data_IF_406523840749
#
_entry.id   IF_406523840749
#
_cell.length_a   1.000
_cell.length_b   1.000
_cell.length_c   1.000
_cell.angle_alpha   90.00
_cell.angle_beta   90.00
_cell.angle_gamma   90.00
#
_symmetry.space_group_name_H-M   'P 1'
#
loop_
_entity.id
_entity.type
_entity.pdbx_description
1 polymer ?
#
# COMPACT_ATOMS: atom_id res chain seq x y z
N UNK A 1 23.98 -1.87 8.72
CA UNK A 1 23.64 -3.22 7.80
C UNK A 1 22.10 -3.36 7.33
N UNK A 2 21.54 -2.94 8.61
CA UNK A 2 19.62 -2.46 8.50
C UNK A 2 19.41 -0.84 7.49
N UNK A 3 20.05 -0.18 7.85
CA UNK A 3 19.81 1.27 7.11
C UNK A 3 20.36 1.36 5.51
N UNK A 4 21.18 0.64 5.38
CA UNK A 4 21.66 0.32 3.76
C UNK A 4 20.88 -0.46 3.09
N UNK A 5 19.79 -1.57 3.72
CA UNK A 5 18.80 -2.19 3.39
C UNK A 5 17.64 -1.47 3.22
N UNK A 6 17.23 -0.46 3.84
CA UNK A 6 15.94 0.62 3.70
C UNK A 6 16.49 1.80 3.06
N UNK A 7 17.32 1.78 2.30
CA UNK A 7 18.26 2.73 1.50
C UNK A 7 18.23 1.61 0.49
N UNK A 8 18.30 0.69 0.04
CA UNK A 8 18.46 -0.19 -0.79
C UNK A 8 16.82 -0.26 -1.73
N UNK A 9 16.00 -0.12 -0.89
CA UNK A 9 14.62 -0.92 -0.89
C UNK A 9 13.89 0.52 -1.56
N UNK A 10 14.53 1.72 -0.97
CA UNK A 10 13.59 3.27 -1.70
C UNK A 10 14.75 3.33 -2.77
N UNK A 11 15.91 3.04 -3.08
CA UNK A 11 16.20 3.22 -4.50
C UNK A 11 15.49 2.66 -5.37
N UNK A 12 15.63 1.18 -4.99
CA UNK A 12 14.85 0.25 -5.84
C UNK A 12 13.31 0.73 -6.14
N UNK A 13 12.23 0.75 -5.46
CA UNK A 13 11.35 1.70 -5.41
C UNK A 13 11.65 3.09 -6.52
N UNK A 14 12.60 3.90 -6.38
CA UNK A 14 12.33 4.77 -6.97
C UNK A 14 12.76 4.20 -8.52
N UNK A 15 13.91 3.71 -8.68
CA UNK A 15 13.78 3.06 -9.91
C UNK A 15 12.69 2.28 -10.81
N UNK A 16 11.92 1.91 -10.36
CA UNK A 16 11.07 1.17 -10.46
C UNK A 16 9.64 2.18 -10.68
N UNK A 17 10.12 3.33 -10.07
CA UNK A 17 8.81 4.25 -10.08
C UNK A 17 8.86 4.83 -11.28
N UNK A 18 10.73 5.09 -11.86
CA UNK A 18 11.32 5.48 -13.19
C UNK A 18 10.48 4.64 -13.93
N UNK A 19 10.60 3.46 -14.01
CA UNK A 19 10.25 2.39 -15.38
C UNK A 19 9.10 2.23 -15.73
N UNK A 20 8.03 2.55 -14.30
CA UNK A 20 7.15 1.91 -14.61
C UNK A 20 5.64 3.15 -15.14
N UNK A 21 6.36 4.68 -13.94
CA UNK A 21 5.62 5.86 -14.63
C UNK A 21 6.29 7.02 -15.18
N UNK A 22 7.54 6.80 -15.37
CA UNK A 22 8.50 8.03 -15.95
C UNK A 22 9.13 8.80 -14.98
N UNK A 23 8.55 9.10 -13.86
CA UNK A 23 8.79 9.97 -12.67
C UNK A 23 9.65 9.52 -11.62
N UNK A 24 11.19 10.69 -12.02
CA UNK A 24 11.79 10.86 -10.60
C UNK A 24 11.91 10.30 -8.89
N UNK A 25 10.72 11.78 -9.19
CA UNK A 25 9.91 12.17 -7.71
C UNK A 25 8.13 12.02 -7.90
N UNK A 26 7.34 11.15 -7.69
CA UNK A 26 6.13 10.79 -7.69
C UNK A 26 5.82 11.70 -7.36
N UNK A 27 4.61 12.92 -7.39
CA UNK A 27 3.86 13.59 -6.79
C UNK A 27 2.18 12.97 -7.02
N UNK A 28 2.05 13.82 -6.35
CA UNK A 28 0.14 13.54 -6.75
C UNK A 28 -0.27 13.71 -7.54
N UNK A 29 -0.28 15.15 -8.15
CA UNK A 29 -0.47 15.83 -9.03
C UNK A 29 0.22 15.20 -10.58
N UNK A 30 1.53 14.81 -10.78
CA UNK A 30 1.67 14.38 -11.45
C UNK A 30 1.11 12.81 -12.00
N UNK A 31 1.05 12.09 -10.82
CA UNK A 31 0.33 10.89 -10.91
C UNK A 31 -1.16 10.61 -11.56
N UNK A 32 -1.97 12.03 -10.94
CA UNK A 32 -3.27 11.95 -11.63
C UNK A 32 -3.09 12.65 -12.72
N UNK A 33 -2.30 13.42 -13.35
CA UNK A 33 -1.76 13.96 -14.90
C UNK A 33 -1.73 12.42 -15.70
N UNK A 34 -1.06 11.82 -15.46
CA UNK A 34 -0.50 10.40 -16.13
C UNK A 34 -1.88 9.50 -16.19
N UNK A 35 -2.01 9.51 -14.94
CA UNK A 35 -3.71 8.65 -14.73
C UNK A 35 -5.06 9.16 -15.65
N UNK A 36 -4.89 10.35 -15.67
CA UNK A 36 -6.02 10.85 -16.94
C UNK A 36 -5.93 10.34 -18.03
N UNK A 37 -4.74 10.30 -18.59
CA UNK A 37 -4.86 9.48 -19.95
C UNK A 37 -4.36 8.19 -20.25
N UNK A 38 -4.46 7.27 -19.47
CA UNK A 38 -4.94 6.12 -19.13
C UNK A 38 -6.32 5.45 -19.12
N UNK A 39 -6.66 6.02 -17.52
CA UNK A 39 -7.99 5.90 -16.79
C UNK A 39 -9.10 6.60 -17.95
N UNK A 40 -9.08 7.57 -18.43
CA UNK A 40 -9.47 9.04 -18.90
C UNK A 40 -9.70 10.00 -17.49
N UNK A 41 -10.37 10.88 -18.25
CA UNK A 41 -11.23 11.66 -17.90
C UNK A 41 -12.06 11.64 -16.41
N UNK A 42 -12.95 10.83 -16.37
CA UNK A 42 -14.13 10.64 -15.50
C UNK A 42 -13.64 9.52 -14.43
N UNK A 43 -13.04 8.38 -14.58
CA UNK A 43 -12.02 7.59 -13.75
C UNK A 43 -11.28 8.04 -13.11
N UNK A 44 -10.95 8.67 -13.53
CA UNK A 44 -9.74 10.34 -13.13
C UNK A 44 -9.88 11.29 -12.10
N UNK A 45 -11.49 11.64 -12.08
CA UNK A 45 -11.75 12.95 -11.56
C UNK A 45 -11.93 11.98 -10.38
N UNK A 46 -12.94 10.74 -10.50
CA UNK A 46 -13.32 9.94 -9.26
C UNK A 46 -12.37 9.21 -8.78
N UNK A 47 -11.19 9.06 -8.67
CA UNK A 47 -10.09 8.32 -8.03
C UNK A 47 -9.44 9.73 -6.82
N UNK A 48 -9.59 10.41 -7.51
CA UNK A 48 -8.64 12.19 -7.34
C UNK A 48 -9.88 12.69 -6.23
N UNK A 49 -11.48 12.32 -6.21
CA UNK A 49 -12.47 12.30 -5.50
C UNK A 49 -12.22 11.53 -3.84
N UNK A 50 -12.14 10.20 -4.10
CA UNK A 50 -11.87 8.91 -2.98
C UNK A 50 -10.44 9.73 -2.81
N UNK A 51 -9.77 9.44 -3.27
CA UNK A 51 -8.47 10.37 -2.46
C UNK A 51 -8.49 11.11 -1.60
N UNK A 52 -9.23 12.28 -2.34
CA UNK A 52 -9.65 13.57 -1.10
C UNK A 52 -10.53 13.65 0.00
N UNK A 53 -11.30 12.45 -0.05
CA UNK A 53 -11.98 11.83 1.09
C UNK A 53 -11.30 11.22 2.48
N UNK A 54 -10.49 10.33 1.67
CA UNK A 54 -9.53 9.16 2.92
C UNK A 54 -8.92 10.52 3.65
N UNK A 55 -8.86 9.36 4.91
CA UNK A 55 -7.93 10.52 5.73
C UNK A 55 -6.60 10.67 5.43
N UNK A 56 -5.86 11.71 5.95
CA UNK A 56 -4.50 12.27 5.46
C UNK A 56 -3.68 11.55 5.40
N UNK A 57 -3.42 10.32 6.80
CA UNK A 57 -2.86 9.54 7.06
C UNK A 57 -2.72 8.13 6.02
N UNK A 58 -4.18 8.28 5.21
CA UNK A 58 -4.41 7.33 4.39
C UNK A 58 -3.91 7.53 2.96
N UNK A 59 -3.88 9.02 2.98
CA UNK A 59 -3.82 9.20 1.39
C UNK A 59 -2.49 8.78 0.51
N UNK A 60 -1.16 8.32 0.97
CA UNK A 60 -0.12 7.86 0.29
C UNK A 60 -0.69 6.41 0.29
N UNK A 61 -1.41 5.84 0.78
CA UNK A 61 -2.04 4.33 0.27
C UNK A 61 -2.84 4.86 -0.87
N UNK A 62 -4.29 5.19 -1.07
CA UNK A 62 -4.93 5.66 -2.03
C UNK A 62 -4.50 6.05 -3.57
N UNK A 63 -2.97 6.74 -3.26
CA UNK A 63 -2.59 7.39 -3.93
C UNK A 63 -1.47 6.33 -4.91
N UNK A 64 -0.94 5.46 -4.09
CA UNK A 64 -0.50 3.98 -4.89
C UNK A 64 -0.99 3.20 -4.65
N UNK A 65 -2.48 3.34 -4.61
CA UNK A 65 -3.41 2.14 -5.44
C UNK A 65 -3.94 2.98 -6.51
N UNK A 66 -3.80 4.19 -7.09
CA UNK A 66 -3.87 4.40 -8.18
C UNK A 66 -3.06 4.42 -9.05
N UNK A 67 -1.19 4.59 -8.75
CA UNK A 67 -0.83 4.10 -9.26
C UNK A 67 -0.34 2.39 -9.64
N UNK A 68 -1.10 1.34 -8.99
CA UNK A 68 -1.43 0.21 -9.32
C UNK A 68 -2.64 0.55 -10.67
N UNK A 69 -3.67 1.19 -10.57
CA UNK A 69 -4.71 1.00 -11.39
C UNK A 69 -4.21 1.62 -12.89
N UNK A 70 -3.50 2.58 -12.81
CA UNK A 70 -2.63 3.06 -13.82
C UNK A 70 -1.84 1.87 -14.59
N UNK A 71 -0.92 1.21 -14.22
CA UNK A 71 0.10 0.37 -14.67
C UNK A 71 -1.32 -0.98 -15.45
N UNK A 72 -2.06 -1.14 -14.23
CA UNK A 72 -2.83 -2.37 -14.92
C UNK A 72 -3.49 -2.09 -15.49
N UNK A 73 -4.57 -0.84 -15.37
CA UNK A 73 -5.19 -0.64 -16.92
C UNK A 73 -4.50 -0.53 -18.66
N UNK A 74 -3.46 -0.10 -17.80
CA UNK A 74 -2.33 0.20 -19.48
C UNK A 74 -2.10 -1.79 -19.73
N UNK A 75 -1.59 -2.39 -19.09
CA UNK A 75 -1.51 -3.76 -19.17
C UNK A 75 -2.80 -4.61 -19.61
N UNK A 76 -4.05 -4.10 -19.06
CA UNK A 76 -5.01 -5.10 -19.22
C UNK A 76 -6.07 -4.28 -20.61
N UNK A 77 -5.60 -3.22 -20.77
CA UNK A 77 -6.76 -2.35 -21.58
C UNK A 77 -7.73 -1.92 -20.78
N UNK A 78 -8.72 -0.93 -21.68
CA UNK A 78 -9.72 0.02 -21.23
C UNK A 78 -11.02 -1.18 -21.04
N UNK A 79 -11.10 -2.39 -21.68
CA UNK A 79 -12.48 -3.19 -21.62
C UNK A 79 -12.33 -4.20 -20.15
N UNK A 80 -11.03 -4.07 -18.81
CA UNK A 80 -11.16 -4.67 -17.59
C UNK A 80 -12.10 -3.73 -17.00
N UNK A 81 -12.37 -2.52 -17.22
CA UNK A 81 -13.15 -1.59 -16.24
C UNK A 81 -14.68 -2.22 -16.28
N UNK A 82 -14.95 -2.80 -17.30
CA UNK A 82 -16.41 -3.22 -17.84
C UNK A 82 -16.70 -4.64 -17.39
N UNK A 83 -15.66 -5.47 -17.45
CA UNK A 83 -15.90 -6.77 -17.17
C UNK A 83 -16.25 -7.18 -15.53
N UNK A 84 -17.54 -8.25 -15.33
CA UNK A 84 -17.32 -8.49 -14.19
C UNK A 84 -16.62 -9.51 -13.57
N UNK A 85 -15.91 -9.66 -12.37
CA UNK A 85 -15.07 -10.83 -11.92
C UNK A 85 -15.57 -11.85 -11.62
N UNK A 86 -15.29 -12.93 -11.73
CA UNK A 86 -15.81 -14.50 -11.32
C UNK A 86 -17.33 -14.69 -11.09
N UNK A 87 -18.27 -13.69 -12.33
CA UNK A 87 -20.14 -13.68 -12.33
C UNK A 87 -20.30 -13.57 -10.66
N UNK A 88 -19.47 -12.70 -9.96
CA UNK A 88 -20.24 -12.69 -8.33
C UNK A 88 -19.85 -11.24 -8.06
N UNK A 89 -18.50 -10.90 -8.43
CA UNK A 89 -18.09 -9.08 -8.00
C UNK A 89 -18.73 -8.58 -9.31
N UNK A 90 -19.37 -7.31 -8.78
CA UNK A 90 -18.87 -5.75 -9.95
C UNK A 90 -18.39 -6.20 -10.76
N UNK A 91 -18.20 -5.14 -12.32
CA UNK A 91 -17.59 -4.40 -12.61
C UNK A 91 -17.03 -3.93 -11.83
N UNK A 92 -15.15 -3.55 -12.08
CA UNK A 92 -14.48 -2.72 -11.34
C UNK A 92 -15.36 -0.79 -11.53
N UNK A 93 -15.84 -0.67 -13.13
CA UNK A 93 -16.39 0.49 -12.89
C UNK A 93 -17.49 0.81 -11.84
N UNK A 94 -18.09 0.04 -11.62
CA UNK A 94 -19.50 -0.35 -11.11
C UNK A 94 -19.14 0.09 -9.02
N UNK A 95 -17.69 -0.98 -8.92
CA UNK A 95 -17.20 -0.78 -7.41
C UNK A 95 -16.85 1.12 -7.44
N UNK A 96 -15.60 1.18 -8.63
CA UNK A 96 -15.42 2.65 -8.13
C UNK A 96 -16.33 4.06 -8.05
N UNK A 97 -18.03 3.43 -8.88
CA UNK A 97 -18.81 4.62 -8.52
C UNK A 97 -19.82 4.49 -7.43
N UNK A 98 -19.73 3.29 -7.08
CA UNK A 98 -20.64 2.59 -5.65
C UNK A 98 -19.53 3.64 -4.33
N UNK A 99 -18.51 3.55 -4.42
CA UNK A 99 -17.37 3.98 -3.23
C UNK A 99 -17.66 2.98 -2.18
N UNK A 100 -17.87 1.94 -2.42
CA UNK A 100 -18.73 1.07 -1.10
C UNK A 100 -17.88 -0.16 -1.18
N UNK A 101 -16.57 -0.71 0.28
CA UNK A 101 -16.06 -1.57 0.67
C UNK A 101 -16.76 -2.87 -0.22
N UNK A 102 -16.01 -3.73 -0.97
CA UNK A 102 -16.27 -4.87 -1.72
C UNK A 102 -15.90 -6.19 -0.80
N UNK A 103 -17.39 -6.64 -0.27
CA UNK A 103 -16.90 -7.90 0.15
C UNK A 103 -16.27 -9.01 -0.21
N UNK A 104 -15.19 -9.67 0.39
CA UNK A 104 -14.80 -10.03 1.34
C UNK A 104 -14.20 -9.51 2.18
N UNK A 105 -13.47 -8.06 1.93
CA UNK A 105 -12.67 -7.40 1.84
C UNK A 105 -12.74 -5.90 2.68
N UNK A 106 -13.33 -6.13 3.63
CA UNK A 106 -13.88 -5.19 4.34
C UNK A 106 -12.85 -4.25 5.09
N UNK A 107 -11.95 -4.68 5.27
CA UNK A 107 -10.75 -3.52 5.93
C UNK A 107 -10.28 -2.86 4.81
N UNK A 108 -10.25 -2.77 3.72
CA UNK A 108 -9.43 -2.07 2.12
C UNK A 108 -10.58 -1.11 2.23
N UNK A 109 -9.84 -0.32 1.52
CA UNK A 109 -10.83 1.28 0.95
C UNK A 109 -11.41 0.34 -0.85
N UNK A 110 -12.13 1.09 -1.26
CA UNK A 110 -12.35 0.85 -2.51
C UNK A 110 -11.41 0.93 -3.50
N UNK A 111 -10.52 1.62 -3.63
CA UNK A 111 -9.32 2.02 -4.29
C UNK A 111 -8.01 0.65 -4.14
N UNK A 112 -7.69 0.40 -3.16
CA UNK A 112 -6.94 -0.59 -2.75
C UNK A 112 -7.55 -2.13 -2.90
N UNK A 113 -9.39 -2.40 -3.09
CA UNK A 113 -9.92 -3.77 -3.36
C UNK A 113 -9.68 -3.55 -5.10
N UNK A 114 -9.51 -2.24 -5.23
CA UNK A 114 -9.19 -2.38 -7.03
C UNK A 114 -8.34 -2.17 -7.61
N UNK A 115 -7.15 -2.22 -7.04
CA UNK A 115 -5.68 -2.14 -7.39
C UNK A 115 -5.78 -3.57 -6.91
N UNK A 116 -5.96 -4.22 -5.98
CA UNK A 116 -5.67 -6.02 -5.81
C UNK A 116 -6.56 -6.45 -6.67
N UNK A 117 -7.83 -6.01 -7.31
CA UNK A 117 -8.16 -6.84 -8.16
C UNK A 117 -7.61 -6.66 -9.60
N UNK A 118 -6.87 -5.49 -10.33
CA UNK A 118 -6.00 -5.48 -11.54
C UNK A 118 -4.66 -5.98 -10.64
N UNK A 119 -4.30 -6.18 -10.05
CA UNK A 119 -2.67 -7.04 -10.04
C UNK A 119 -2.62 -8.30 -9.98
N UNK A 120 -3.87 -8.79 -9.26
CA UNK A 120 -4.51 -10.44 -9.81
C UNK A 120 -5.10 -10.64 -11.11
N UNK A 121 -5.82 -9.98 -11.59
CA UNK A 121 -5.82 -10.32 -13.27
C UNK A 121 -5.25 -10.24 -14.23
N UNK A 122 -3.91 -9.39 -13.98
CA UNK A 122 -2.08 -9.27 -14.98
C UNK A 122 -1.98 -10.67 -14.22
N UNK A 123 -1.47 -10.59 -12.83
CA UNK A 123 -0.70 -11.99 -12.74
C UNK A 123 -1.52 -13.44 -13.11
N UNK A 124 -2.58 -13.29 -12.90
CA UNK A 124 -3.43 -14.54 -13.73
C UNK A 124 -2.86 -14.83 -15.07
N UNK A 125 -3.22 -13.79 -15.76
CA UNK A 125 -2.55 -13.47 -17.28
C UNK A 125 -1.21 -14.20 -17.47
N UNK A 126 -0.31 -13.75 -16.49
CA UNK A 126 0.88 -13.89 -16.59
C UNK A 126 1.50 -15.14 -16.56
N UNK A 127 0.90 -15.66 -15.73
CA UNK A 127 1.34 -16.89 -14.79
C UNK A 127 0.34 -17.95 -14.26
N UNK A 128 -0.80 -17.71 -14.96
CA UNK A 128 -2.13 -18.37 -14.63
C UNK A 128 -2.62 -18.06 -13.17
N UNK A 129 -4.04 -18.61 -12.74
CA UNK A 129 -4.31 -18.94 -11.77
C UNK A 129 -4.14 -19.45 -10.58
N UNK A 130 -4.24 -18.77 -9.58
CA UNK A 130 -3.51 -19.94 -8.26
C UNK A 130 -3.95 -21.13 -8.12
N UNK A 131 -3.81 -22.17 -7.36
CA UNK A 131 -3.89 -23.00 -7.00
C UNK A 131 -4.31 -23.10 -5.91
N UNK A 132 -3.82 -22.14 -4.93
CA UNK A 132 -4.27 -21.88 -3.43
C UNK A 132 -3.12 -20.66 -2.80
N UNK A 133 -3.47 -20.12 -1.91
CA UNK A 133 -2.69 -19.27 -1.26
C UNK A 133 -1.42 -19.46 0.01
N UNK A 134 -0.96 -18.91 0.13
CA UNK A 134 -0.14 -19.02 0.66
C UNK A 134 0.56 -17.71 2.11
N UNK A 135 0.61 -17.32 3.35
CA UNK A 135 1.10 -16.68 3.78
C UNK A 135 2.68 -17.03 4.10
N UNK A 136 3.16 -15.74 3.99
CA UNK A 136 4.61 -16.13 3.75
C UNK A 136 5.35 -14.86 5.05
N UNK A 137 4.17 -14.90 6.35
CA UNK A 137 4.85 -14.72 7.43
C UNK A 137 4.79 -15.94 7.89
N UNK A 138 4.61 -17.24 7.56
CA UNK A 138 5.12 -18.54 8.35
C UNK A 138 5.91 -18.94 7.72
N UNK A 139 7.19 -19.36 8.79
CA UNK A 139 8.60 -19.77 7.82
C UNK A 139 8.38 -21.17 7.53
N UNK A 140 7.15 -21.79 7.45
CA UNK A 140 6.91 -23.15 6.94
C UNK A 140 6.48 -23.29 5.43
N UNK A 141 7.70 -23.66 4.80
CA UNK A 141 7.63 -24.01 3.42
C UNK A 141 6.69 -25.21 3.07
N UNK A 142 6.76 -26.41 4.20
CA UNK A 142 5.72 -27.57 3.56
C UNK A 142 4.23 -27.30 3.48
N UNK A 143 3.65 -28.24 2.31
CA UNK A 143 2.55 -28.75 2.48
C UNK A 143 1.52 -27.09 2.85
N UNK A 144 1.77 -26.44 2.47
CA UNK A 144 0.94 -24.94 2.42
C UNK A 144 -0.44 -24.68 1.57
N UNK A 145 -0.12 -25.87 0.17
CA UNK A 145 -1.56 -25.88 -0.39
C UNK A 145 -1.24 -27.70 -0.84
N UNK A 146 -2.23 -27.77 -0.87
CA UNK A 146 -2.89 -29.06 -1.25
C UNK A 146 -2.50 -29.50 -2.74
N UNK A 147 -2.40 -30.63 -2.82
CA UNK A 147 -1.55 -31.27 -4.17
C UNK A 147 -2.71 -31.54 -4.98
N UNK A 148 -2.92 -30.96 -6.24
CA UNK A 148 -4.30 -30.78 -7.37
C UNK A 148 -4.29 -32.20 -7.56
N UNK A 149 -5.89 -33.01 -8.14
CA UNK A 149 -6.03 -34.50 -8.32
C UNK A 149 -5.05 -34.11 -9.71
N UNK A 150 -4.25 -35.09 -9.97
CA UNK A 150 -3.65 -36.06 -10.98
C UNK A 150 -2.27 -35.15 -10.80
N UNK A 151 -1.92 -34.30 -10.10
CA UNK A 151 -0.35 -33.89 -10.03
C UNK A 151 0.70 -34.52 -10.23
N UNK A 152 1.58 -34.72 -10.73
CA UNK A 152 3.19 -35.46 -10.49
C UNK A 152 3.62 -34.86 -9.85
N UNK A 153 4.81 -35.50 -9.12
CA UNK A 153 5.75 -35.39 -8.56
C UNK A 153 6.87 -34.16 -9.42
N UNK A 154 7.38 -33.04 -8.91
CA UNK A 154 8.38 -32.29 -10.07
C UNK A 154 6.83 -31.36 -10.33
N UNK A 155 6.21 -31.56 -10.38
CA UNK A 155 5.02 -30.30 -11.12
C UNK A 155 4.92 -29.35 -10.59
N UNK A 156 5.47 -28.01 -11.13
CA UNK A 156 4.85 -26.48 -10.55
C UNK A 156 3.50 -26.35 -10.34
N UNK A 157 3.54 -25.80 -8.96
CA UNK A 157 1.79 -25.31 -9.00
C UNK A 157 2.32 -23.49 -8.72
N UNK A 158 1.18 -23.20 -9.42
CA UNK A 158 1.44 -21.33 -9.10
C UNK A 158 0.34 -21.00 -7.53
N UNK A 159 1.27 -20.60 -6.75
CA UNK A 159 0.35 -20.09 -5.30
C UNK A 159 0.43 -18.44 -5.14
N UNK A 160 -0.73 -18.34 -4.81
CA UNK A 160 -0.86 -16.32 -4.51
C UNK A 160 0.05 -16.20 -3.27
N UNK A 161 0.34 -15.28 -3.09
CA UNK A 161 0.48 -14.81 -1.51
C UNK A 161 0.46 -13.37 -0.86
N UNK A 162 -0.02 -12.60 -1.98
CA UNK A 162 -0.22 -11.24 -1.61
C UNK A 162 -1.45 -11.06 -3.27
N UNK A 163 -1.51 -9.52 -3.23
CA UNK A 163 -2.29 -8.81 -4.07
C UNK A 163 -1.30 -9.07 -5.27
N UNK A 164 -1.82 -9.72 -6.89
CA UNK A 164 -0.59 -9.71 -7.66
C UNK A 164 1.00 -10.55 -7.91
N UNK A 165 0.98 -10.82 -6.18
CA UNK A 165 2.07 -11.79 -5.83
C UNK A 165 2.18 -13.56 -6.16
N UNK A 166 2.85 -13.87 -6.18
CA UNK A 166 2.92 -15.41 -7.07
C UNK A 166 4.60 -16.15 -6.63
N UNK A 167 4.46 -17.33 -6.18
CA UNK A 167 5.24 -18.44 -6.44
C UNK A 167 4.58 -19.45 -6.70
N UNK A 168 6.01 -20.27 -6.87
CA UNK A 168 5.79 -21.60 -7.35
C UNK A 168 6.00 -22.58 -6.13
N UNK A 169 4.97 -23.21 -6.20
CA UNK A 169 5.35 -25.11 -4.83
C UNK A 169 5.62 -26.07 -5.97
N UNK A 170 6.59 -26.79 -5.60
CA UNK A 170 6.67 -27.91 -6.65
C UNK A 170 5.87 -28.71 -5.80
N UNK A 171 5.66 -29.82 -5.95
CA UNK A 171 5.12 -31.16 -5.56
C UNK A 171 5.88 -32.12 -5.36
N UNK A 172 6.10 -32.49 -4.74
CA UNK A 172 7.64 -33.26 -3.93
C UNK A 172 6.98 -34.46 -3.18
N UNK A 173 7.41 -35.47 -3.73
CA UNK A 173 7.39 -37.20 -2.83
C UNK A 173 8.20 -37.37 -1.60
N UNK A 174 7.32 -37.16 -0.57
CA UNK A 174 7.55 -37.78 0.67
C UNK A 174 7.77 -39.23 0.86
N UNK A 175 8.62 -39.34 2.20
CA UNK A 175 9.08 -40.60 2.55
C UNK A 175 8.18 -41.66 2.52
N UNK A 176 7.12 -41.41 3.10
CA UNK A 176 5.92 -42.50 3.06
C UNK A 176 4.88 -42.72 1.85
N UNK A 177 5.83 -42.27 0.56
CA UNK A 177 5.36 -42.34 -0.97
C UNK A 177 3.92 -41.47 -1.14
N UNK A 178 3.70 -40.21 -0.06
CA UNK A 178 2.69 -39.77 0.05
C UNK A 178 3.25 -38.79 -0.85
N UNK A 179 2.34 -37.48 -1.71
CA UNK A 179 2.55 -36.27 -2.75
C UNK A 179 2.44 -35.10 -1.31
N UNK A 180 3.56 -34.18 -1.34
CA UNK A 180 3.12 -33.08 -0.72
C UNK A 180 3.37 -32.11 -1.46
N UNK A 181 3.74 -30.77 -1.28
CA UNK A 181 4.27 -29.40 -2.07
C UNK A 181 5.09 -28.43 -0.78
N UNK A 182 6.39 -28.42 -1.71
CA UNK A 182 7.24 -27.57 -0.93
C UNK A 182 7.45 -25.89 -1.45
N UNK A 183 7.26 -24.94 -0.75
CA UNK A 183 7.24 -23.44 -1.68
C UNK A 183 8.89 -23.20 -2.18
N UNK A 184 8.68 -22.54 -3.11
CA UNK A 184 9.88 -22.06 -3.95
C UNK A 184 10.35 -20.61 -3.92
N UNK A 185 10.86 -20.30 -2.95
CA UNK A 185 11.17 -19.19 -2.39
C UNK A 185 11.84 -17.95 -3.43
N UNK A 186 12.52 -19.01 -4.26
CA UNK A 186 13.31 -18.46 -5.47
C UNK A 186 12.21 -17.63 -6.43
N UNK A 187 11.47 -18.00 -6.49
CA UNK A 187 10.14 -17.87 -7.51
C UNK A 187 9.36 -16.33 -7.51
N UNK A 188 9.27 -16.26 -6.18
CA UNK A 188 8.71 -14.87 -5.76
C UNK A 188 9.03 -13.82 -6.85
N UNK A 189 7.54 -13.29 -7.44
CA UNK A 189 7.14 -12.81 -8.35
C UNK A 189 6.00 -11.32 -8.03
N UNK A 190 6.40 -10.62 -8.98
CA UNK A 190 4.93 -9.54 -8.54
C UNK A 190 4.82 -8.77 -9.51
N UNK A 191 3.37 -9.06 -9.57
CA UNK A 191 2.92 -7.94 -11.59
C UNK A 191 3.30 -6.57 -11.38
N UNK A 192 3.50 -6.34 -12.32
CA UNK A 192 3.75 -4.54 -12.33
C UNK A 192 2.80 -3.98 -11.81
N UNK A 193 1.45 -4.26 -11.61
CA UNK A 193 0.46 -3.37 -11.18
C UNK A 193 1.22 -3.37 -9.25
N UNK A 194 1.21 -4.40 -9.18
CA UNK A 194 1.33 -4.72 -7.46
C UNK A 194 2.66 -4.00 -7.06
N UNK A 195 3.98 -3.85 -8.39
CA UNK A 195 5.01 -3.39 -7.94
C UNK A 195 5.04 -2.11 -7.94
N UNK A 196 3.93 -1.30 -8.76
CA UNK A 196 3.61 -0.10 -9.58
C UNK A 196 3.15 0.43 -8.05
N UNK A 197 2.32 -0.20 -6.87
CA UNK A 197 1.69 0.69 -5.94
C UNK A 197 2.93 0.19 -4.98
N UNK A 198 3.07 -0.55 -4.29
CA UNK A 198 4.39 -0.94 -3.56
C UNK A 198 5.66 0.32 -3.75
N UNK A 199 6.36 0.08 -5.05
CA UNK A 199 7.13 1.46 -5.44
C UNK A 199 6.90 2.83 -5.09
N UNK A 200 5.76 3.24 -5.32
CA UNK A 200 4.87 4.36 -5.25
C UNK A 200 5.12 4.85 -4.13
N UNK A 201 4.31 4.18 -3.21
CA UNK A 201 4.00 3.89 -1.80
C UNK A 201 5.21 4.56 -1.10
N UNK A 202 6.40 3.64 -1.41
CA UNK A 202 8.32 3.49 -0.87
C UNK A 202 8.47 4.72 -1.09
N UNK A 203 8.25 5.31 -2.79
CA UNK A 203 9.38 6.57 -3.12
C UNK A 203 9.01 7.77 -2.79
N UNK A 204 7.21 7.94 -2.87
CA UNK A 204 6.34 9.13 -2.53
C UNK A 204 6.34 9.12 -0.93
N UNK A 205 6.40 8.44 0.17
CA UNK A 205 6.61 7.82 1.51
C UNK A 205 5.21 8.49 1.83
N UNK A 206 5.12 8.76 3.31
CA UNK A 206 3.76 9.36 3.80
C UNK A 206 2.71 10.52 3.15
N UNK A 207 4.32 11.47 2.63
CA UNK A 207 3.37 12.80 1.99
C UNK A 207 4.48 13.78 2.91
N UNK A 208 3.83 15.31 3.10
CA UNK A 208 2.78 15.42 2.40
C UNK A 208 2.37 15.90 0.85
N UNK A 209 0.94 15.05 0.62
CA UNK A 209 0.38 14.80 -0.97
C UNK A 209 -0.65 15.83 -1.45
N UNK A 210 -0.23 16.83 -1.34
CA UNK A 210 -0.93 17.78 -2.00
C UNK A 210 -2.03 17.57 -3.41
N UNK A 211 -3.10 17.84 -3.17
CA UNK A 211 -3.96 17.38 -4.80
C UNK A 211 -3.94 18.27 -5.35
N UNK A 212 -4.76 18.62 -6.91
CA UNK A 212 -4.69 19.77 -7.16
C UNK A 212 -6.08 19.85 -7.15
N UNK A 213 -6.34 21.83 -6.49
CA UNK A 213 -7.34 22.38 -6.58
C UNK A 213 -8.05 22.08 -4.45
N UNK A 214 -7.26 21.66 -4.17
CA UNK A 214 -7.23 21.52 -2.74
C UNK A 214 -7.15 23.21 -2.41
N UNK A 215 -7.60 24.15 -2.10
CA UNK A 215 -7.34 25.23 -1.62
C UNK A 215 -8.54 25.81 -0.50
N UNK A 216 -8.08 26.03 0.87
CA UNK A 216 -6.24 25.95 1.33
C UNK A 216 -6.27 24.71 0.98
N UNK A 217 -5.06 24.09 1.31
CA UNK A 217 -3.99 22.61 1.39
C UNK A 217 -4.42 22.39 2.75
N UNK A 218 -4.99 21.04 2.65
CA UNK A 218 -5.20 20.67 4.12
C UNK A 218 -3.74 20.54 5.24
N UNK A 219 -3.14 20.31 4.59
CA UNK A 219 -1.20 20.22 4.91
C UNK A 219 -1.10 21.50 5.65
N UNK A 220 -1.60 22.93 5.38
CA UNK A 220 -1.54 24.10 5.64
C UNK A 220 -2.35 24.30 7.27
N UNK A 221 -3.18 23.50 7.16
CA UNK A 221 -3.73 23.83 8.65
C UNK A 221 -3.21 23.80 9.43
N UNK A 222 -3.00 24.77 9.80
CA UNK A 222 -2.27 25.39 11.63
C UNK A 222 -3.13 24.37 12.58
N UNK A 223 -2.07 23.55 13.37
CA UNK A 223 -2.31 22.73 14.48
C UNK A 223 -2.36 23.55 15.97
N UNK A 224 -2.43 23.14 17.21
CA UNK A 224 -2.36 24.05 18.57
C UNK A 224 -0.67 23.73 18.45
N UNK A 225 -0.17 24.60 19.23
CA UNK A 225 1.05 24.72 18.98
C UNK A 225 1.90 23.42 20.22
N UNK A 226 0.83 23.54 21.28
CA UNK A 226 0.89 23.15 22.27
C UNK A 226 1.15 21.71 22.60
N UNK A 227 -0.06 21.06 21.34
CA UNK A 227 -0.16 19.67 21.04
C UNK A 227 0.89 19.35 20.33
N UNK A 228 1.47 20.31 19.13
CA UNK A 228 2.84 19.89 18.59
C UNK A 228 3.52 19.75 19.37
N UNK A 229 3.88 20.80 20.13
CA UNK A 229 5.43 20.90 21.45
C UNK A 229 5.31 19.06 22.03
N UNK A 230 3.79 18.66 22.80
CA UNK A 230 4.09 17.95 23.61
C UNK A 230 4.52 16.67 22.42
N UNK A 231 3.93 15.97 21.72
CA UNK A 231 4.17 14.88 20.80
C UNK A 231 5.50 15.05 20.25
N UNK A 232 5.97 16.46 19.71
CA UNK A 232 7.57 16.40 19.08
C UNK A 232 8.52 16.09 20.63
N UNK A 233 8.56 16.90 21.52
CA UNK A 233 8.96 16.55 22.86
C UNK A 233 9.04 14.91 23.48
N UNK A 234 7.79 14.35 23.12
CA UNK A 234 7.45 12.84 23.15
C UNK A 234 8.45 12.20 22.49
N UNK A 235 8.56 12.46 21.27
CA UNK A 235 9.59 11.65 20.11
C UNK A 235 11.42 12.06 20.73
N UNK A 236 11.68 13.29 21.07
CA UNK A 236 12.99 13.20 21.46
C UNK A 236 13.42 12.74 22.72
N UNK A 237 12.64 12.80 24.02
CA UNK A 237 12.59 11.67 25.09
C UNK A 237 12.48 10.65 24.76
N UNK A 238 11.86 10.11 23.37
CA UNK A 238 12.02 8.40 23.02
C UNK A 238 13.68 8.48 21.81
N UNK A 239 14.08 9.33 22.13
CA UNK A 239 14.97 9.25 21.29
C UNK A 239 15.79 9.19 19.69
N UNK A 240 14.26 10.02 19.59
CA UNK A 240 14.63 10.53 18.35
C UNK A 240 15.51 11.66 18.44
N UNK A 241 16.20 12.48 17.22
CA UNK A 241 17.26 13.46 17.51
C UNK A 241 16.32 14.69 16.71
N UNK A 242 17.00 16.21 16.88
CA UNK A 242 16.21 17.26 16.19
C UNK A 242 16.22 17.10 14.97
N UNK A 243 17.15 16.53 13.90
CA UNK A 243 17.28 16.25 12.65
C UNK A 243 15.89 15.10 12.04
N UNK A 244 15.78 14.50 13.14
CA UNK A 244 14.73 13.17 12.58
C UNK A 244 13.39 14.24 12.57
N UNK A 245 13.05 14.93 13.75
CA UNK A 245 12.14 16.14 14.32
C UNK A 245 11.84 16.87 13.60
N UNK A 246 12.83 17.41 12.67
CA UNK A 246 12.90 18.91 12.00
C UNK A 246 12.36 19.88 13.11
N UNK A 247 12.31 21.30 12.70
CA UNK A 247 11.62 22.69 13.19
C UNK A 247 10.68 22.34 14.08
N UNK A 248 9.94 22.90 15.26
CA UNK A 248 8.91 22.99 16.03
C UNK A 248 7.84 22.93 14.79
N UNK A 249 6.86 22.09 14.87
CA UNK A 249 5.86 21.82 14.30
C UNK A 249 4.18 22.54 14.09
N UNK A 250 3.99 23.59 13.49
CA UNK A 250 2.98 24.80 13.13
C UNK A 250 2.16 24.54 11.94
N UNK A 251 2.09 23.45 11.41
CA UNK A 251 0.88 22.76 10.26
C UNK A 251 0.88 21.32 10.65
N UNK A 252 -0.14 20.71 9.80
CA UNK A 252 0.09 19.42 9.68
C UNK A 252 0.71 18.79 8.83
N UNK A 253 1.29 19.76 7.70
CA UNK A 253 2.13 19.42 6.59
C UNK A 253 3.46 18.99 7.66
N UNK A 254 3.93 19.71 9.00
CA UNK A 254 5.15 19.71 9.45
C UNK A 254 5.02 18.60 10.34
N UNK A 255 3.93 17.97 10.14
CA UNK A 255 3.63 16.70 11.37
C UNK A 255 3.71 15.49 10.56
N UNK A 256 2.97 15.43 9.47
CA UNK A 256 3.33 14.45 8.19
C UNK A 256 4.76 14.20 7.58
N UNK A 257 5.32 15.44 7.84
CA UNK A 257 6.94 15.60 6.68
C UNK A 257 8.12 14.82 8.49
N UNK A 258 7.44 15.33 9.41
CA UNK A 258 8.14 14.79 10.83
C UNK A 258 8.33 13.00 10.73
N UNK A 259 6.92 12.77 10.65
CA UNK A 259 6.82 11.22 10.79
C UNK A 259 6.82 10.50 10.40
N UNK A 260 7.57 10.85 8.71
CA UNK A 260 8.41 10.00 7.74
C UNK A 260 9.83 10.12 7.70
N UNK A 261 10.42 10.86 8.20
CA UNK A 261 11.68 10.88 9.07
C UNK A 261 12.12 10.22 10.01
N UNK A 262 10.86 10.03 11.25
CA UNK A 262 10.86 9.53 12.46
C UNK A 262 10.89 7.75 12.37
N UNK A 263 10.22 7.16 11.22
CA UNK A 263 10.38 5.95 10.85
C UNK A 263 10.05 5.23 11.70
N UNK A 264 9.03 5.29 12.05
CA UNK A 264 8.78 4.67 13.78
C UNK A 264 8.42 3.64 13.88
N UNK A 265 7.70 2.89 12.74
CA UNK A 265 7.50 1.53 12.20
C UNK A 265 8.39 0.65 12.79
N UNK A 266 9.71 1.22 13.07
CA UNK A 266 11.03 0.19 13.41
C UNK A 266 11.68 0.53 15.10
N UNK A 267 10.74 1.27 15.40
CA UNK A 267 11.35 1.59 17.00
C UNK A 267 10.07 0.76 17.92
N UNK A 268 10.39 1.06 19.04
CA UNK A 268 9.67 0.43 20.11
C UNK A 268 8.14 0.48 19.73
N UNK A 269 7.66 -0.75 20.43
CA UNK A 269 6.15 -0.55 20.81
C UNK A 269 5.25 0.21 21.06
N UNK A 270 5.77 1.66 22.52
CA UNK A 270 5.67 2.64 22.63
C UNK A 270 5.13 3.64 21.64
N UNK A 271 5.92 3.50 20.80
CA UNK A 271 5.79 4.52 19.11
C UNK A 271 4.13 4.39 18.40
N UNK A 272 3.88 3.11 18.64
CA UNK A 272 2.13 2.46 18.48
C UNK A 272 1.32 3.63 19.26
N UNK A 273 1.47 3.61 20.28
CA UNK A 273 0.85 4.77 21.13
C UNK A 273 0.94 6.12 20.49
N UNK A 274 1.87 6.80 20.25
CA UNK A 274 2.49 8.03 20.41
C UNK A 274 1.77 8.24 17.91
N UNK A 275 2.10 7.44 18.04
CA UNK A 275 1.49 7.37 16.04
C UNK A 275 0.14 7.34 16.25
N UNK A 276 -0.59 7.00 17.03
CA UNK A 276 -2.44 6.71 17.03
C UNK A 276 -2.39 8.60 17.68
N UNK A 277 -1.45 9.13 18.15
CA UNK A 277 -2.12 10.59 18.53
C UNK A 277 -1.87 11.31 17.99
N UNK A 278 -0.28 11.28 16.38
CA UNK A 278 -0.40 11.84 15.70
C UNK A 278 -1.19 11.53 14.46
N UNK A 279 -2.04 10.50 14.29
CA UNK A 279 -2.66 9.85 13.26
C UNK A 279 -4.02 10.67 13.88
N UNK A 280 -4.46 10.80 14.80
CA UNK A 280 -5.81 11.49 15.64
C UNK A 280 -5.48 13.02 14.93
N UNK A 281 -4.40 14.18 15.37
CA UNK A 281 -4.30 14.78 15.02
C UNK A 281 -4.16 15.17 13.33
N UNK A 282 -3.47 14.29 12.50
CA UNK A 282 -3.17 15.03 11.26
C UNK A 282 -4.82 14.38 10.77
N UNK A 283 -5.69 13.88 10.73
CA UNK A 283 -6.90 13.23 10.26
C UNK A 283 -8.18 14.38 11.06
N UNK A 284 -7.59 15.40 12.17
CA UNK A 284 -8.66 15.73 12.69
C UNK A 284 -9.38 15.50 14.03
N UNK A 285 -9.44 14.14 14.49
CA UNK A 285 -10.06 13.38 15.47
C UNK A 285 -10.00 14.05 16.61
N UNK A 286 -10.56 15.34 17.00
CA UNK A 286 -10.46 15.93 18.10
C UNK A 286 -10.07 14.75 19.77
N UNK A 287 -11.49 14.35 19.46
CA UNK A 287 -11.79 13.41 20.83
C UNK A 287 -10.88 12.14 21.01
N UNK A 288 -10.17 11.60 19.83
CA UNK A 288 -9.19 10.44 19.97
C UNK A 288 -7.55 11.04 20.30
N UNK A 289 -7.36 12.68 19.68
CA UNK A 289 -6.26 12.90 20.12
C UNK A 289 -6.47 13.37 21.60
N UNK A 290 -7.23 14.03 22.16
CA UNK A 290 -7.56 14.55 23.57
C UNK A 290 -6.95 12.85 24.63
N UNK A 291 -7.53 11.82 24.30
CA UNK A 291 -7.77 10.79 24.63
C UNK A 291 -6.36 10.31 24.85
N UNK A 292 -5.38 10.16 23.15
CA UNK A 292 -4.24 9.73 23.75
C UNK A 292 -2.86 10.85 23.67
N UNK A 293 -3.33 11.97 24.04
CA UNK A 293 -2.42 12.51 25.14
C UNK A 293 -2.29 12.23 26.15
N UNK A 294 -3.35 11.89 26.47
CA UNK A 294 -3.16 11.61 28.09
C UNK A 294 -3.06 10.35 28.38
N UNK A 295 -3.17 9.32 27.45
CA UNK A 295 -2.27 8.17 27.39
C UNK A 295 -0.51 8.15 27.24
N UNK A 296 -0.24 9.01 26.26
CA UNK A 296 1.39 9.67 26.65
C UNK A 296 2.04 10.35 27.54
N UNK A 297 1.13 11.04 28.39
CA UNK A 297 1.97 11.06 29.31
C UNK A 297 1.76 10.49 31.10
N UNK A 298 1.22 9.19 30.88
CA UNK A 298 1.44 8.24 31.96
C UNK A 298 3.21 7.71 32.09
#
# INVERSE_FOLDING_TARGET
MRESHAEDARAEARRLTTDLLGEDRPTAATLLREAQAVLGRERTRRVADLVRLAPLTRRSAELAAVAALLVGTDELGGGWWTVSRDGKLPAPEEALVKAQPVEPWGDLTVLETLAAWVSDDVADILWGAPVGTADLNSWQAEDRVAVPPGAKAGAKLVVSFDAGGRLDAVVVRRLDDELGTNLDFNSLRYARPAEAQWSWGVAAGLGPHPLPGEEPSPYEKEIDPKTGHVLREWTLRHGATTDETGPAWQTVGDVVAAVERLDWMWRSAEWFAWWRAVSALIDGHDDQLTERLHDLAR
#
